data_IF_659639817004
#
_entry.id   IF_659639817004
#
_cell.length_a   1.000
_cell.length_b   1.000
_cell.length_c   1.000
_cell.angle_alpha   90.00
_cell.angle_beta   90.00
_cell.angle_gamma   90.00
#
_symmetry.space_group_name_H-M   'P 1'
#
loop_
_entity.id
_entity.type
_entity.pdbx_description
1 polymer ?
#
# COMPACT_ATOMS: atom_id res chain seq x y z
N UNK A 1 -21.80 11.95 -2.88
CA UNK A 1 -20.86 12.55 -2.52
C UNK A 1 -20.73 13.79 -2.97
N UNK A 2 -20.35 15.39 -2.61
CA UNK A 2 -20.52 16.61 -3.24
C UNK A 2 -19.32 17.17 -3.27
N UNK A 3 -18.27 17.50 -4.40
CA UNK A 3 -17.12 17.99 -4.23
C UNK A 3 -16.67 18.61 -3.30
N UNK A 4 -17.33 19.54 -2.45
CA UNK A 4 -16.93 19.90 -1.44
C UNK A 4 -16.19 19.08 -0.50
N UNK A 5 -17.17 18.23 -0.02
CA UNK A 5 -16.43 16.87 1.14
C UNK A 5 -15.54 15.88 0.23
N UNK A 6 -15.45 15.57 -1.42
CA UNK A 6 -14.39 14.99 -1.54
C UNK A 6 -12.92 15.77 -1.76
N UNK A 7 -12.81 17.18 -1.61
CA UNK A 7 -11.85 18.02 -1.49
C UNK A 7 -11.40 17.81 -0.23
N UNK A 8 -12.38 17.85 1.27
CA UNK A 8 -11.71 18.08 1.84
C UNK A 8 -11.05 16.59 2.52
N UNK A 9 -11.78 14.87 1.82
CA UNK A 9 -11.47 14.12 2.05
C UNK A 9 -9.70 13.75 1.09
N UNK A 10 -10.29 14.13 0.16
CA UNK A 10 -9.11 14.26 -0.32
C UNK A 10 -7.73 15.42 0.36
N UNK A 11 -7.70 16.29 0.64
CA UNK A 11 -6.38 17.22 1.26
C UNK A 11 -6.48 16.78 2.68
N UNK A 12 -7.40 16.17 3.57
CA UNK A 12 -6.99 15.40 4.73
C UNK A 12 -6.06 13.94 4.38
N UNK A 13 -6.38 12.94 3.17
CA UNK A 13 -5.37 11.86 3.09
C UNK A 13 -4.17 12.63 2.30
N UNK A 14 -4.16 13.53 1.62
CA UNK A 14 -3.02 13.69 0.88
C UNK A 14 -1.65 14.49 1.94
N UNK A 15 -1.73 14.65 2.97
CA UNK A 15 -1.59 15.42 4.25
C UNK A 15 -1.23 13.86 5.01
N UNK A 16 -1.83 12.86 5.36
CA UNK A 16 -1.66 11.29 5.73
C UNK A 16 -0.43 10.60 4.72
N UNK A 17 -1.07 10.50 3.52
CA UNK A 17 0.20 10.08 2.39
C UNK A 17 1.30 10.81 2.83
N UNK A 18 1.81 12.15 2.92
CA UNK A 18 2.80 12.63 2.63
C UNK A 18 3.52 12.25 4.25
N UNK A 19 3.16 11.93 4.96
CA UNK A 19 3.60 11.84 6.74
C UNK A 19 3.85 10.69 6.50
N UNK A 20 3.03 9.73 6.05
CA UNK A 20 3.59 7.78 6.09
C UNK A 20 4.23 6.94 4.82
N UNK A 21 3.61 7.61 3.79
CA UNK A 21 4.48 7.06 2.47
C UNK A 21 4.96 7.59 1.64
N UNK A 22 4.78 8.88 1.01
CA UNK A 22 5.66 9.61 0.41
C UNK A 22 7.13 9.31 0.93
N UNK A 23 7.95 9.41 -0.04
CA UNK A 23 9.61 9.29 -0.49
C UNK A 23 10.01 7.84 0.75
N UNK A 24 8.89 7.14 0.78
CA UNK A 24 8.90 5.72 1.71
C UNK A 24 9.63 4.47 0.97
N UNK A 25 10.01 3.36 1.10
CA UNK A 25 9.70 2.43 0.74
C UNK A 25 9.51 1.21 1.87
N UNK A 26 8.41 0.25 1.40
CA UNK A 26 7.55 -0.47 2.62
C UNK A 26 7.71 -1.75 1.54
N UNK A 27 8.42 -2.32 3.16
CA UNK A 27 8.25 -4.29 3.05
C UNK A 27 7.37 -4.59 3.76
N UNK A 28 6.30 -5.89 2.92
CA UNK A 28 5.80 -6.39 3.13
C UNK A 28 5.73 -7.71 3.55
N UNK A 29 6.61 -8.02 5.00
CA UNK A 29 6.41 -9.82 5.10
C UNK A 29 5.20 -10.53 5.00
N UNK A 30 4.98 -11.40 4.54
CA UNK A 30 4.07 -12.11 4.21
C UNK A 30 3.92 -13.36 4.11
N UNK A 31 3.26 -14.65 4.01
CA UNK A 31 3.58 -15.64 3.99
C UNK A 31 1.85 -16.89 4.84
N UNK A 32 2.43 -17.93 4.28
CA UNK A 32 0.94 -18.78 4.74
C UNK A 32 0.95 -19.31 6.53
N UNK A 33 0.04 -19.10 7.09
CA UNK A 33 -0.17 -18.98 8.68
C UNK A 33 0.67 -20.43 9.03
N UNK A 34 0.37 -21.32 8.49
CA UNK A 34 0.49 -22.88 8.35
C UNK A 34 1.62 -23.43 8.06
N UNK A 35 2.65 -22.82 7.63
CA UNK A 35 3.75 -23.01 7.24
C UNK A 35 4.77 -22.08 8.09
N UNK A 36 4.47 -20.72 8.02
CA UNK A 36 5.23 -19.88 9.21
C UNK A 36 4.93 -20.67 10.45
N UNK A 37 3.86 -20.78 10.98
CA UNK A 37 3.76 -21.75 12.10
C UNK A 37 4.52 -22.57 12.59
N UNK A 38 4.92 -23.90 11.53
CA UNK A 38 5.65 -24.91 11.50
C UNK A 38 6.85 -24.65 11.72
N UNK A 39 7.26 -23.21 11.29
CA UNK A 39 9.05 -23.13 11.14
C UNK A 39 9.04 -22.73 12.51
N UNK A 40 8.43 -21.60 13.33
CA UNK A 40 8.51 -20.90 14.60
C UNK A 40 8.71 -22.46 15.38
N UNK A 41 8.05 -23.94 15.43
CA UNK A 41 8.30 -24.66 16.26
C UNK A 41 9.85 -25.67 15.94
N UNK A 42 10.59 -25.22 14.81
CA UNK A 42 11.78 -25.62 14.19
C UNK A 42 13.12 -25.10 15.41
N UNK A 43 13.81 -26.05 15.52
CA UNK A 43 14.73 -25.65 16.38
C UNK A 43 15.73 -24.28 15.78
N UNK A 44 15.75 -24.42 14.73
CA UNK A 44 16.42 -23.24 13.80
C UNK A 44 15.79 -22.07 13.56
N UNK A 45 14.41 -22.49 13.58
CA UNK A 45 13.77 -21.05 13.41
C UNK A 45 13.75 -20.26 12.06
N UNK A 46 14.06 -20.89 11.06
CA UNK A 46 14.20 -19.73 9.89
C UNK A 46 12.75 -20.11 9.23
N UNK A 47 12.35 -18.21 9.37
CA UNK A 47 10.87 -18.26 8.57
C UNK A 47 11.01 -18.58 7.09
N UNK A 48 11.44 -19.23 6.52
CA UNK A 48 12.00 -19.18 5.09
C UNK A 48 10.37 -19.63 4.08
N UNK A 49 9.64 -19.26 4.54
CA UNK A 49 8.44 -19.47 4.33
C UNK A 49 8.07 -17.70 3.99
N UNK A 50 8.31 -16.75 5.07
CA UNK A 50 8.08 -15.58 4.64
C UNK A 50 8.44 -15.10 3.11
N UNK A 51 7.93 -13.91 3.02
CA UNK A 51 8.09 -13.38 1.45
C UNK A 51 8.59 -12.37 1.42
N UNK A 52 9.15 -11.45 1.34
CA UNK A 52 9.14 -10.03 0.95
C UNK A 52 8.25 -9.56 0.14
N UNK A 53 7.49 -8.29 -0.36
CA UNK A 53 7.34 -7.51 -1.07
C UNK A 53 7.59 -5.82 -1.08
N UNK A 54 8.00 -5.67 -1.41
CA UNK A 54 8.63 -4.20 -1.44
C UNK A 54 8.00 -3.26 -2.19
N UNK A 55 7.14 -1.79 -2.44
CA UNK A 55 6.62 -1.27 -2.78
C UNK A 55 6.81 0.51 -2.54
N UNK A 56 6.53 1.12 -3.41
CA UNK A 56 6.75 2.36 -3.55
C UNK A 56 5.72 3.62 -3.54
N UNK A 57 5.97 4.88 -2.81
CA UNK A 57 4.38 5.57 -2.90
C UNK A 57 5.03 6.93 -3.60
N UNK A 58 5.18 7.12 -4.62
CA UNK A 58 5.46 8.37 -5.46
C UNK A 58 4.09 9.50 -5.61
N UNK A 59 4.53 10.71 -5.32
CA UNK A 59 3.49 11.77 -5.60
C UNK A 59 2.60 11.74 -6.58
N UNK A 60 2.70 10.62 -7.79
CA UNK A 60 2.07 11.11 -8.94
C UNK A 60 1.30 10.13 -8.97
N UNK A 61 1.25 8.72 -7.68
CA UNK A 61 -0.13 7.86 -7.40
C UNK A 61 -1.02 7.90 -6.50
N UNK A 62 -0.99 9.45 -6.09
CA UNK A 62 -1.78 9.68 -4.89
C UNK A 62 -3.28 9.99 -5.84
N UNK A 63 -2.86 10.82 -7.15
CA UNK A 63 -4.54 11.02 -8.10
C UNK A 63 -5.29 9.37 -8.16
N UNK A 64 -4.23 8.18 -8.29
CA UNK A 64 -5.17 6.94 -8.66
C UNK A 64 -5.69 6.46 -7.43
N UNK A 65 -5.55 6.62 -6.74
CA UNK A 65 -6.23 6.48 -4.94
C UNK A 65 -7.35 7.17 -5.12
N UNK A 66 -7.31 8.12 -5.52
CA UNK A 66 -8.31 9.41 -5.33
C UNK A 66 -9.50 8.90 -5.63
N UNK A 67 -9.17 8.31 -7.79
CA UNK A 67 -10.33 7.66 -8.07
C UNK A 67 -11.11 8.96 -8.86
N UNK A 68 -10.75 10.08 -9.10
CA UNK A 68 -10.84 11.42 -10.01
C UNK A 68 -10.03 11.64 -11.16
N UNK A 69 -10.76 12.40 -11.77
CA UNK A 69 -10.02 12.39 -13.47
C UNK A 69 -9.83 14.08 -13.74
N UNK A 70 -8.60 14.40 -13.29
CA UNK A 70 -8.55 15.54 -13.81
C UNK A 70 -8.88 16.33 -15.20
N UNK A 71 -9.10 17.58 -14.37
CA UNK A 71 -9.47 18.07 -15.67
C UNK A 71 -8.10 19.58 -16.29
N UNK A 72 -7.67 18.63 -17.29
CA UNK A 72 -6.35 18.87 -17.88
C UNK A 72 -6.35 20.46 -18.25
N UNK A 73 -7.32 21.84 -17.89
CA UNK A 73 -7.26 23.10 -18.68
C UNK A 73 -7.04 23.65 -17.27
N UNK A 74 -7.09 23.22 -16.24
CA UNK A 74 -6.83 23.53 -14.70
C UNK A 74 -5.70 23.03 -14.08
N UNK A 75 -5.34 21.39 -14.35
CA UNK A 75 -4.64 21.26 -13.45
C UNK A 75 -3.46 20.09 -14.47
N UNK A 76 -2.55 20.57 -14.42
CA UNK A 76 -1.37 20.06 -15.54
C UNK A 76 -1.28 18.51 -15.88
N UNK A 77 -0.93 18.04 -14.17
CA UNK A 77 -0.37 16.74 -13.83
C UNK A 77 -0.64 15.80 -12.74
N UNK A 78 -0.50 14.92 -12.32
CA UNK A 78 -1.36 14.11 -10.61
C UNK A 78 -0.40 14.67 -10.08
N UNK A 79 1.09 15.30 -10.23
CA UNK A 79 2.04 15.60 -9.32
C UNK A 79 0.96 17.28 -8.91
N UNK A 80 1.27 18.09 -9.59
CA UNK A 80 0.26 19.74 -9.45
C UNK A 80 -1.42 18.89 -8.57
N UNK A 81 -2.11 18.38 -8.97
CA UNK A 81 -2.73 18.15 -8.52
C UNK A 81 -2.82 17.44 -6.87
N UNK A 82 -1.93 16.59 -6.38
CA UNK A 82 -1.11 16.80 -5.58
C UNK A 82 -0.96 17.71 -4.56
N UNK A 83 0.30 18.59 -5.34
CA UNK A 83 0.39 19.73 -4.61
C UNK A 83 -0.63 20.77 -4.19
N UNK A 84 -1.71 20.68 -5.27
CA UNK A 84 -3.21 21.88 -4.86
C UNK A 84 -3.47 20.98 -3.37
N UNK A 85 -3.84 19.89 -3.21
CA UNK A 85 -4.40 19.10 -2.12
C UNK A 85 -3.06 19.69 -1.01
N UNK A 86 -2.37 19.29 -0.85
CA UNK A 86 -1.51 20.01 0.19
C UNK A 86 -1.63 21.29 0.34
N UNK A 87 -1.09 22.41 -0.30
CA UNK A 87 -1.39 23.60 -0.36
C UNK A 87 -3.01 24.14 0.02
N UNK A 88 -3.67 23.09 -0.01
CA UNK A 88 -5.24 23.64 0.23
C UNK A 88 -5.97 24.33 -0.07
N UNK A 89 -5.39 24.18 -1.42
CA UNK A 89 -6.02 24.95 -2.91
C UNK A 89 -7.00 24.13 -4.32
N UNK A 90 -6.99 22.91 -3.98
CA UNK A 90 -7.42 22.82 -4.62
C UNK A 90 -9.24 22.91 -4.57
N UNK A 91 -9.55 23.34 -6.23
CA UNK A 91 -10.92 23.17 -6.34
C UNK A 91 -11.89 22.68 -6.80
N UNK A 92 -13.19 22.66 -7.25
CA UNK A 92 -13.85 21.64 -7.93
C UNK A 92 -13.94 21.79 -9.18
N UNK A 93 -13.25 22.75 -9.73
CA UNK A 93 -12.88 22.73 -11.06
C UNK A 93 -11.61 22.16 -11.78
N UNK A 94 -11.00 21.84 -10.66
CA UNK A 94 -9.52 20.67 -10.92
C UNK A 94 -10.04 19.72 -11.33
N UNK A 95 -11.01 18.71 -10.87
CA UNK A 95 -11.29 17.27 -11.57
C UNK A 95 -12.93 17.01 -11.32
N UNK A 96 -12.88 15.78 -11.98
CA UNK A 96 -14.50 14.99 -12.23
C UNK A 96 -14.45 14.01 -11.51
N UNK A 97 -15.43 13.69 -11.16
CA UNK A 97 -15.77 12.00 -11.20
C UNK A 97 -15.88 11.16 -11.94
N UNK A 98 -15.47 10.34 -11.42
CA UNK A 98 -15.55 9.36 -12.94
C UNK A 98 -16.92 8.86 -12.44
N UNK A 99 -17.69 8.69 -13.75
CA UNK A 99 -18.71 8.45 -14.33
C UNK A 99 -19.24 6.80 -13.31
N UNK A 100 -18.28 6.06 -13.43
CA UNK A 100 -18.71 4.50 -12.86
C UNK A 100 -18.99 4.11 -11.52
N UNK A 101 -19.32 5.77 -10.81
CA UNK A 101 -19.21 5.71 -9.42
C UNK A 101 -17.86 5.31 -8.60
N UNK A 102 -16.73 4.58 -9.07
CA UNK A 102 -15.56 4.14 -8.17
C UNK A 102 -14.98 5.17 -7.43
N UNK A 103 -15.16 6.36 -7.88
CA UNK A 103 -14.40 7.99 -7.00
C UNK A 103 -15.26 7.72 -5.58
N UNK A 104 -16.23 7.86 -5.41
CA UNK A 104 -17.11 7.65 -4.33
C UNK A 104 -16.38 6.70 -3.00
N UNK A 105 -16.38 5.46 -4.01
CA UNK A 105 -15.95 4.28 -3.55
C UNK A 105 -14.65 4.33 -2.83
N UNK A 106 -14.39 5.04 -3.38
CA UNK A 106 -12.59 5.22 -3.07
C UNK A 106 -12.30 6.18 -2.13
N UNK A 107 -12.74 7.37 -2.02
CA UNK A 107 -12.92 8.16 -1.28
C UNK A 107 -13.27 7.76 0.22
N UNK A 108 -14.39 7.09 0.51
CA UNK A 108 -14.57 6.49 1.53
C UNK A 108 -13.66 5.81 2.45
N UNK A 109 -12.71 5.24 1.70
CA UNK A 109 -11.51 4.83 2.64
C UNK A 109 -10.05 5.39 2.47
N UNK A 110 -10.39 6.19 1.61
CA UNK A 110 -9.11 7.04 1.35
C UNK A 110 -7.77 7.43 2.36
N UNK A 111 -8.79 7.69 3.50
CA UNK A 111 -7.88 8.42 4.58
C UNK A 111 -7.12 7.03 5.35
N UNK A 112 -8.12 6.14 5.57
CA UNK A 112 -7.54 5.43 6.27
C UNK A 112 -6.18 4.18 5.61
N UNK A 113 -7.00 4.12 4.33
CA UNK A 113 -5.47 3.58 3.23
C UNK A 113 -4.15 4.16 3.31
N UNK A 114 -4.51 5.42 3.69
CA UNK A 114 -2.70 6.49 3.99
C UNK A 114 -2.01 6.17 4.99
N UNK A 115 -2.93 4.61 5.84
CA UNK A 115 -1.90 4.24 7.30
C UNK A 115 -1.62 2.28 6.57
N UNK A 116 -1.66 2.27 5.76
CA UNK A 116 -1.16 1.13 5.13
C UNK A 116 -0.50 0.22 6.12
N UNK A 117 0.69 0.75 6.33
CA UNK A 117 1.73 0.07 7.00
C UNK A 117 1.15 -0.28 8.36
N UNK A 118 0.80 0.42 9.24
CA UNK A 118 -0.52 0.33 10.11
C UNK A 118 -1.48 -1.05 10.69
N UNK A 119 -1.88 -0.89 9.21
CA UNK A 119 -3.91 -1.29 9.29
C UNK A 119 -3.40 -2.68 8.06
N UNK A 120 -2.42 -2.96 7.01
CA UNK A 120 -2.93 -3.89 6.34
C UNK A 120 -2.39 -5.51 7.58
N UNK A 121 -3.29 -6.77 6.29
CA UNK A 121 -3.55 -7.85 7.51
C UNK A 121 -3.26 -8.96 6.40
N UNK A 122 -3.03 -8.61 5.16
CA UNK A 122 -3.59 -9.57 4.04
C UNK A 122 -3.04 -9.00 3.02
N UNK A 123 -1.98 -10.20 1.92
CA UNK A 123 -1.38 -9.48 0.54
C UNK A 123 -1.81 -10.68 -0.14
N UNK A 124 -1.99 -10.97 -1.75
CA UNK A 124 -2.62 -11.89 -2.42
C UNK A 124 -2.35 -11.04 -4.00
N UNK A 125 -1.79 -11.96 -4.78
CA UNK A 125 -2.05 -12.03 -6.28
C UNK A 125 -3.59 -11.49 -6.53
N UNK A 126 -4.06 -10.36 -7.24
CA UNK A 126 -5.00 -9.80 -7.38
C UNK A 126 -5.58 -10.49 -8.33
N UNK A 127 -6.61 -11.14 -8.49
CA UNK A 127 -7.87 -11.52 -9.85
C UNK A 127 -8.54 -10.52 -10.32
N UNK A 128 -8.45 -10.67 -11.38
CA UNK A 128 -9.36 -9.85 -12.69
C UNK A 128 -10.97 -9.80 -12.27
N UNK A 129 -11.27 -10.46 -11.18
CA UNK A 129 -12.75 -10.49 -11.01
C UNK A 129 -14.04 -9.54 -11.09
N UNK A 130 -13.07 -8.08 -11.80
CA UNK A 130 -13.90 -7.04 -11.77
C UNK A 130 -13.50 -6.24 -12.90
N UNK A 131 -13.83 -5.17 -12.66
CA UNK A 131 -14.27 -4.12 -14.18
C UNK A 131 -12.57 -3.75 -14.66
N UNK A 132 -11.83 -4.34 -15.94
CA UNK A 132 -11.03 -3.85 -16.27
C UNK A 132 -9.28 -3.13 -15.49
N UNK A 133 -9.01 -3.82 -14.27
CA UNK A 133 -8.02 -2.83 -13.66
C UNK A 133 -6.80 -3.77 -13.77
N UNK A 134 -6.00 -3.32 -14.52
CA UNK A 134 -4.84 -3.45 -14.53
C UNK A 134 -3.76 -3.87 -13.39
N UNK A 135 -3.83 -4.74 -12.60
CA UNK A 135 -3.32 -4.89 -11.00
C UNK A 135 -2.72 -6.16 -10.96
N UNK A 136 -1.29 -6.20 -10.24
CA UNK A 136 -0.37 -7.63 -10.22
C UNK A 136 -0.98 -7.77 -8.83
N UNK A 137 -0.64 -7.22 -7.70
CA UNK A 137 -1.02 -7.58 -6.07
C UNK A 137 -1.51 -6.81 -6.16
N UNK A 138 -2.51 -7.25 -4.37
CA UNK A 138 -3.22 -6.08 -3.71
C UNK A 138 -2.82 -6.58 -2.20
N UNK A 139 -2.65 -5.19 -1.47
CA UNK A 139 -2.25 -5.58 -0.01
C UNK A 139 -3.50 -4.55 1.13
N UNK A 140 -3.85 -5.27 1.88
CA UNK A 140 -4.98 -4.48 2.57
C UNK A 140 -5.50 -5.27 3.71
N UNK A 141 -6.94 -5.24 3.96
CA UNK A 141 -7.28 -6.21 5.69
C UNK A 141 -9.01 -6.09 4.59
N UNK A 142 -10.17 -6.52 5.22
CA UNK A 142 -11.21 -6.84 4.92
C UNK A 142 -11.98 -5.66 4.81
N UNK A 143 -11.53 -4.11 4.97
CA UNK A 143 -12.71 -3.20 4.39
C UNK A 143 -12.10 -2.54 3.50
N UNK A 144 -10.97 -2.84 2.88
CA UNK A 144 -10.52 -2.20 1.60
C UNK A 144 -8.72 -2.51 1.23
N UNK A 145 -8.53 -2.45 0.13
CA UNK A 145 -6.98 -2.72 -0.05
C UNK A 145 -6.40 -1.90 -1.10
N UNK A 146 -5.27 -1.63 -1.29
CA UNK A 146 -4.66 -0.80 -2.62
C UNK A 146 -3.60 -1.88 -3.49
N UNK A 147 -3.92 -1.93 -4.74
CA UNK A 147 -3.69 -2.93 -5.99
C UNK A 147 -2.46 -2.07 -6.08
N UNK A 148 -1.08 -2.82 -6.24
CA UNK A 148 0.26 -2.46 -6.99
C UNK A 148 0.47 -3.06 -8.01
N UNK A 149 1.22 -2.73 -8.88
CA UNK A 149 1.62 -2.73 -10.55
C UNK A 149 3.34 -2.22 -10.19
N UNK A 150 3.52 -3.36 -10.94
CA UNK A 150 5.09 -3.07 -11.56
C UNK A 150 5.62 -1.35 -12.38
N UNK A 151 5.95 -0.45 -12.14
CA UNK A 151 5.72 0.15 -12.83
C UNK A 151 7.26 0.06 -14.27
N UNK A 152 6.53 0.45 -15.43
CA UNK A 152 7.22 -0.49 -16.22
C UNK A 152 8.65 1.04 -16.75
N UNK A 153 8.75 1.78 -16.13
CA UNK A 153 9.97 2.47 -16.33
C UNK A 153 11.20 2.45 -15.60
N UNK A 154 10.69 2.50 -13.90
CA UNK A 154 11.66 2.50 -12.22
C UNK A 154 11.72 0.49 -12.04
N UNK A 155 10.52 0.04 -12.96
CA UNK A 155 10.51 -1.43 -12.42
C UNK A 155 10.20 -1.98 -10.64
N UNK A 156 9.91 -0.86 -10.24
CA UNK A 156 8.90 -0.85 -8.63
C UNK A 156 8.29 -1.07 -8.93
N UNK A 157 7.50 -1.58 -8.01
CA UNK A 157 5.68 -2.23 -7.23
C UNK A 157 5.09 -0.64 -6.75
N UNK A 158 4.44 -0.01 -7.92
CA UNK A 158 4.03 1.06 -7.27
C UNK A 158 2.28 1.32 -6.98
N UNK A 159 1.61 1.90 -6.28
CA UNK A 159 0.08 1.91 -6.27
C UNK A 159 -0.63 2.13 -7.36
N UNK A 160 -1.59 1.62 -8.01
CA UNK A 160 -2.23 1.89 -9.48
C UNK A 160 -4.18 2.35 -8.80
N UNK A 161 -4.31 1.85 -7.56
CA UNK A 161 -6.06 1.75 -7.16
C UNK A 161 -5.80 1.19 -6.16
N UNK A 162 -7.01 2.16 -5.51
CA UNK A 162 -7.88 1.61 -4.16
C UNK A 162 -9.24 1.26 -4.39
N UNK A 163 -9.65 -0.18 -3.31
CA UNK A 163 -10.81 -0.89 -3.63
C UNK A 163 -11.05 -1.04 -1.91
N UNK A 164 -12.99 -0.85 -1.94
CA UNK A 164 -13.55 -0.62 -0.68
C UNK A 164 -13.99 -2.19 -0.73
N UNK A 165 -13.63 -3.06 -0.63
CA UNK A 165 -13.67 -4.58 -0.51
C UNK A 165 -12.94 -5.66 0.21
N UNK A 166 -13.48 -6.32 0.69
CA UNK A 166 -12.53 -7.54 1.18
C UNK A 166 -11.41 -8.15 0.33
N UNK A 167 -10.23 -7.79 0.56
CA UNK A 167 -9.06 -8.42 -0.21
C UNK A 167 -9.35 -10.07 -0.57
N UNK A 168 -9.55 -10.71 0.52
CA UNK A 168 -10.02 -11.92 -0.21
C UNK A 168 -11.20 -11.98 -1.27
N UNK A 169 -11.75 -11.47 -1.45
CA UNK A 169 -12.72 -11.14 -2.98
C UNK A 169 -11.99 -11.09 -4.10
N UNK A 170 -10.71 -10.16 -3.82
CA UNK A 170 -10.17 -9.59 -5.27
C UNK A 170 -8.47 -10.39 -5.34
N UNK A 171 -8.35 -11.39 -4.58
CA UNK A 171 -6.93 -11.99 -4.49
C UNK A 171 -7.52 -13.72 -4.76
N UNK A 172 -6.59 -14.17 -5.50
CA UNK A 172 -6.45 -15.54 -6.03
C UNK A 172 -6.32 -16.27 -4.55
N UNK A 173 -6.21 -17.51 -4.30
CA UNK A 173 -6.78 -18.20 -3.45
C UNK A 173 -5.13 -19.22 -3.32
N UNK A 174 -4.30 -19.73 -2.56
CA UNK A 174 -4.33 -18.55 -0.78
C UNK A 174 -4.05 -17.27 -0.98
N UNK A 175 -5.30 -16.26 0.20
CA UNK A 175 -5.00 -14.93 0.38
C UNK A 175 -4.06 -15.08 1.26
N UNK A 176 -2.61 -14.74 1.18
CA UNK A 176 -1.50 -14.74 2.50
C UNK A 176 -1.54 -13.75 3.30
N UNK A 177 -1.27 -13.60 4.58
CA UNK A 177 -1.12 -13.09 5.80
C UNK A 177 -0.11 -12.45 5.86
N UNK A 178 0.14 -10.99 6.19
CA UNK A 178 1.27 -9.72 6.46
C UNK A 178 1.68 -10.33 8.27
N UNK A 179 2.77 -10.79 8.41
CA UNK A 179 3.70 -10.88 9.65
C UNK A 179 4.20 -9.56 10.11
N UNK A 180 4.90 -9.05 9.09
CA UNK A 180 5.90 -8.20 9.65
C UNK A 180 5.27 -6.66 8.44
N UNK A 181 5.21 -5.49 8.78
CA UNK A 181 5.54 -4.42 7.97
C UNK A 181 7.19 -3.90 8.43
N UNK A 182 7.63 -3.48 7.66
CA UNK A 182 9.10 -2.68 7.76
C UNK A 182 9.05 -1.73 6.80
N UNK A 183 10.10 -0.57 7.17
CA UNK A 183 10.04 0.74 6.42
C UNK A 183 11.19 1.13 6.31
N UNK A 184 11.73 2.20 5.78
CA UNK A 184 12.52 2.87 5.32
C UNK A 184 12.54 4.45 4.27
N UNK A 185 13.20 5.07 4.28
CA UNK A 185 13.70 6.06 3.66
C UNK A 185 13.71 5.78 2.07
N UNK A 186 13.59 6.39 0.83
CA UNK A 186 13.97 5.85 -0.56
C UNK A 186 15.03 5.48 -0.56
N UNK A 187 16.21 6.41 -0.41
CA UNK A 187 17.11 6.60 -0.57
C UNK A 187 18.33 5.57 0.32
N UNK A 188 17.37 5.28 1.63
CA UNK A 188 18.50 4.08 2.53
C UNK A 188 18.49 2.88 1.72
N UNK A 189 20.16 2.21 2.02
CA UNK A 189 20.26 0.99 1.76
C UNK A 189 19.21 -0.35 2.75
N UNK A 190 19.65 -0.20 3.57
CA UNK A 190 18.39 -1.10 4.48
C UNK A 190 17.19 -0.27 5.54
N UNK A 191 16.13 -1.51 5.80
CA UNK A 191 15.55 -1.50 6.53
C UNK A 191 15.31 -1.20 8.03
N UNK A 192 14.99 -0.33 8.19
CA UNK A 192 15.50 -0.07 9.43
C UNK A 192 13.90 0.10 10.85
N UNK A 193 12.88 1.07 10.16
CA UNK A 193 11.58 1.05 10.62
C UNK A 193 10.76 0.14 11.02
N UNK A 194 10.54 -0.82 12.19
CA UNK A 194 9.84 -1.81 12.09
C UNK A 194 8.05 -1.07 12.53
N UNK A 195 7.43 -1.24 11.48
CA UNK A 195 5.92 -0.84 11.80
C UNK A 195 4.96 -1.34 12.35
N UNK A 196 5.39 -2.58 12.09
CA UNK A 196 3.81 -3.73 12.38
C UNK A 196 5.03 -5.25 12.58
N UNK A 197 4.86 -5.71 13.62
CA UNK A 197 5.10 -7.61 13.91
C UNK A 197 3.98 -7.98 14.29
N UNK A 198 3.89 -9.36 13.66
CA UNK A 198 3.24 -10.36 14.48
C UNK A 198 3.81 -10.43 15.91
N UNK A 199 2.93 -10.81 16.74
CA UNK A 199 3.57 -11.45 18.04
C UNK A 199 3.72 -12.83 18.09
N UNK A 200 3.81 -13.59 17.13
CA UNK A 200 4.53 -15.36 16.92
C UNK A 200 6.03 -15.13 16.64
N UNK A 201 6.42 -13.89 16.54
CA UNK A 201 7.89 -13.65 15.52
C UNK A 201 8.37 -12.76 16.49
N UNK A 202 9.64 -13.33 17.32
CA UNK A 202 10.68 -12.41 17.96
C UNK A 202 11.70 -12.81 17.27
N UNK A 203 12.33 -11.36 16.81
CA UNK A 203 13.56 -11.19 15.88
C UNK A 203 14.66 -11.63 17.02
N UNK A 204 14.50 -11.65 18.14
CA UNK A 204 15.60 -12.47 19.22
C UNK A 204 15.86 -13.87 18.99
N UNK A 205 15.03 -14.87 18.80
CA UNK A 205 14.93 -16.44 18.40
C UNK A 205 14.80 -16.58 16.99
N UNK A 206 14.43 -15.94 16.29
CA UNK A 206 13.99 -16.51 14.93
C UNK A 206 14.53 -15.02 13.66
N UNK A 207 15.52 -16.28 12.44
CA UNK A 207 15.67 -15.30 11.23
C UNK A 207 14.83 -15.09 10.09
N UNK A 208 14.64 -14.48 9.04
CA UNK A 208 13.98 -14.46 7.86
C UNK A 208 14.83 -15.38 6.87
N UNK A 209 14.50 -15.79 5.75
CA UNK A 209 15.82 -15.99 4.20
C UNK A 209 16.93 -14.98 4.43
N UNK A 210 18.24 -15.74 3.82
CA UNK A 210 19.19 -14.86 3.54
C UNK A 210 18.56 -13.39 2.45
N UNK A 211 17.90 -13.67 2.28
CA UNK A 211 17.36 -12.44 0.84
C UNK A 211 16.62 -11.47 1.63
N UNK A 212 16.31 -11.40 2.93
CA UNK A 212 15.64 -10.80 3.37
C UNK A 212 16.19 -10.04 4.39
N UNK A 213 16.87 -11.00 5.53
CA UNK A 213 18.18 -10.47 6.11
C UNK A 213 19.02 -9.22 5.57
N UNK A 214 19.52 -9.76 4.29
CA UNK A 214 20.36 -8.87 3.33
C UNK A 214 19.58 -7.28 3.19
N UNK A 215 18.50 -7.56 3.42
CA UNK A 215 17.93 -6.12 3.31
C UNK A 215 17.35 -5.34 4.47
N UNK A 216 17.66 -5.82 5.73
CA UNK A 216 16.96 -5.47 6.63
C UNK A 216 18.20 -4.71 7.46
N UNK A 217 18.39 -4.07 8.47
CA UNK A 217 19.18 -3.26 9.65
C UNK A 217 18.80 -4.27 10.91
N UNK A 218 19.20 -5.68 10.92
CA UNK A 218 18.08 -6.26 12.15
C UNK A 218 18.70 -5.61 13.28
N UNK A 219 20.46 -5.14 13.82
CA UNK A 219 20.28 -4.25 15.09
C UNK A 219 19.39 -3.06 15.51
N UNK A 220 18.93 -2.64 14.13
CA UNK A 220 18.38 -1.62 14.31
C UNK A 220 16.68 -1.40 14.03
N UNK A 221 16.06 -2.76 14.07
CA UNK A 221 14.92 -3.20 14.32
C UNK A 221 14.23 -3.43 15.47
#
# INVERSE_FOLDING_TARGET
MDKRRAIQIMTKAAQLYKEHLEDQKVLFLYGLPKEVNKQLQESNKILSSVQGYEVVFHRYNFLHLTGVRLNKKETASAIHFYQKCLDKRLTENDFVFAKDGSTGQKLDILERMMLIKKNVTMIGEFTDRGPKLYTEKAAGNICGCIGFVKDKNTKLNVPNTLLKKDIRDVTAQPTYKVFAVISKHYTDEKYTNLVKMDKSIDLKECCFSETIENMIDRENL
#
